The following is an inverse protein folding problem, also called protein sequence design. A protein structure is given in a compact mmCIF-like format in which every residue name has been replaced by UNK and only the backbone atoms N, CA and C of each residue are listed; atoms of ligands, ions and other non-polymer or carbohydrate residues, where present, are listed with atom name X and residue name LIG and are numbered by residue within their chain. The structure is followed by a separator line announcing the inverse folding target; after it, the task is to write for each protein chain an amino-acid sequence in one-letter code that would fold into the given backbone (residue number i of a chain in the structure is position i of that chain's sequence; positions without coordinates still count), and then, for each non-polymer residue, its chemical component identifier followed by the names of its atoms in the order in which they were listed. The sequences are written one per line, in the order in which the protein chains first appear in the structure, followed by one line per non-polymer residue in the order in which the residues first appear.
data_IF_677698004375
#
_entry.id   IF_677698004375
#
_cell.length_a   1.000
_cell.length_b   1.000
_cell.length_c   1.000
_cell.angle_alpha   90.00
_cell.angle_beta   90.00
_cell.angle_gamma   90.00
#
_symmetry.space_group_name_H-M   'P 1'
#
loop_
_entity.id
_entity.type
_entity.pdbx_description
1 polymer ?
#
# COMPACT_ATOMS: atom_id res chain seq x y z
N UNK A 1 15.25 40.57 -2.99
CA UNK A 1 16.29 39.39 -2.69
C UNK A 1 15.62 38.30 -1.54
N UNK A 2 15.45 37.33 -2.02
CA UNK A 2 15.34 36.18 -1.23
C UNK A 2 14.74 35.07 -2.09
N UNK A 3 15.13 34.36 -3.18
CA UNK A 3 15.23 33.42 -3.48
C UNK A 3 16.24 32.31 -3.73
N UNK A 4 15.84 30.98 -3.21
CA UNK A 4 16.71 29.81 -3.46
C UNK A 4 16.67 29.40 -1.56
N UNK A 5 15.46 28.56 -1.60
CA UNK A 5 15.83 27.46 -0.58
C UNK A 5 14.67 26.70 -0.90
N UNK A 6 14.64 25.84 -2.04
CA UNK A 6 13.83 24.64 -2.36
C UNK A 6 14.72 23.38 -3.23
N UNK A 7 14.81 22.46 -2.78
CA UNK A 7 15.53 21.52 -2.74
C UNK A 7 17.06 20.58 -2.18
N UNK A 8 16.61 19.95 -0.99
CA UNK A 8 17.53 18.54 -0.45
C UNK A 8 15.64 17.86 -0.53
N UNK A 9 15.59 17.15 -1.20
CA UNK A 9 15.00 15.73 -1.55
C UNK A 9 15.96 14.62 -1.20
N UNK A 10 16.40 14.20 0.45
CA UNK A 10 17.20 13.15 0.38
C UNK A 10 17.31 12.18 -0.20
N UNK A 11 17.58 12.08 -1.86
CA UNK A 11 18.00 10.66 -1.88
C UNK A 11 18.58 9.77 -1.32
N UNK A 12 18.04 8.30 -0.48
CA UNK A 12 18.91 7.22 0.31
C UNK A 12 19.66 7.06 -1.42
N UNK A 13 20.94 7.25 -1.22
CA UNK A 13 21.44 6.73 -2.50
C UNK A 13 22.13 5.85 -1.61
N UNK A 14 22.51 4.28 -1.80
CA UNK A 14 23.03 3.15 -1.36
C UNK A 14 24.00 3.31 -1.87
N UNK A 15 25.57 3.75 -2.13
CA UNK A 15 26.52 3.35 -3.16
C UNK A 15 26.77 2.40 -3.26
N UNK A 16 26.64 1.80 -4.25
CA UNK A 16 27.15 0.40 -4.62
C UNK A 16 28.14 0.38 -5.52
N UNK A 17 29.20 0.21 -4.84
CA UNK A 17 30.89 0.00 -5.05
C UNK A 17 31.10 -0.99 -6.35
N UNK A 18 31.28 -0.01 -7.79
CA UNK A 18 31.80 -1.09 -8.59
C UNK A 18 33.14 -1.70 -8.38
N UNK A 19 32.90 -2.80 -8.27
CA UNK A 19 33.98 -3.89 -8.52
C UNK A 19 34.49 -4.19 -9.51
N UNK A 20 35.17 -3.79 -10.20
CA UNK A 20 35.99 -3.93 -11.74
C UNK A 20 37.11 -5.45 -11.52
N UNK A 21 36.36 -6.26 -11.99
CA UNK A 21 37.13 -7.66 -12.26
C UNK A 21 37.65 -7.68 -13.75
N UNK A 22 38.82 -7.32 -13.67
CA UNK A 22 39.63 -7.82 -15.36
C UNK A 22 39.87 -8.86 -15.06
N UNK A 23 39.38 -9.67 -16.03
CA UNK A 23 39.67 -11.27 -16.55
C UNK A 23 40.07 -11.10 -18.05
N UNK A 24 41.33 -11.51 -17.72
CA UNK A 24 42.19 -11.92 -18.89
C UNK A 24 41.67 -12.62 -20.21
N UNK A 25 41.55 -12.58 -21.14
CA UNK A 25 41.34 -13.84 -22.22
C UNK A 25 42.31 -14.12 -22.61
N UNK A 26 42.72 -15.43 -22.79
CA UNK A 26 42.97 -16.13 -23.68
C UNK A 26 42.41 -16.44 -24.78
N UNK A 27 42.62 -16.53 -26.17
CA UNK A 27 41.85 -17.09 -27.08
C UNK A 27 41.58 -18.46 -27.60
N UNK A 28 39.79 -18.74 -27.51
CA UNK A 28 39.71 -20.05 -27.83
C UNK A 28 39.04 -20.20 -29.30
N UNK A 29 39.43 -20.76 -30.83
CA UNK A 29 39.01 -21.17 -31.89
C UNK A 29 37.27 -21.13 -32.06
N UNK A 30 37.20 -21.22 -33.19
CA UNK A 30 35.50 -20.68 -33.39
C UNK A 30 35.36 -22.03 -33.41
N UNK A 31 34.40 -22.65 -32.73
CA UNK A 31 33.41 -24.09 -32.68
C UNK A 31 31.89 -23.11 -33.19
N UNK A 32 31.17 -23.32 -34.18
CA UNK A 32 29.57 -22.66 -34.53
C UNK A 32 29.05 -23.67 -33.23
N UNK A 33 28.67 -22.92 -32.23
CA UNK A 33 27.04 -23.18 -31.96
C UNK A 33 26.24 -21.93 -31.44
N UNK A 34 24.98 -22.40 -32.64
CA UNK A 34 23.70 -21.84 -32.71
C UNK A 34 23.58 -20.95 -31.26
N UNK A 35 23.84 -19.87 -31.04
CA UNK A 35 23.21 -19.20 -29.36
C UNK A 35 21.95 -18.94 -29.70
N UNK A 36 20.95 -19.42 -29.08
CA UNK A 36 19.30 -19.28 -28.84
C UNK A 36 19.72 -18.05 -27.58
N UNK A 37 20.08 -16.94 -27.86
CA UNK A 37 19.83 -15.73 -26.91
C UNK A 37 18.60 -16.08 -25.99
N UNK A 38 18.76 -16.49 -24.79
CA UNK A 38 17.64 -16.58 -23.71
C UNK A 38 18.09 -15.38 -22.94
N UNK A 39 17.41 -14.24 -23.25
CA UNK A 39 17.23 -13.24 -23.26
C UNK A 39 16.34 -13.46 -21.73
N UNK A 40 17.38 -13.62 -20.61
CA UNK A 40 16.91 -13.36 -19.13
C UNK A 40 16.59 -11.46 -19.10
N UNK A 41 15.50 -11.32 -18.93
CA UNK A 41 14.68 -10.11 -18.70
C UNK A 41 14.85 -9.92 -16.92
N UNK A 42 15.99 -9.54 -16.54
CA UNK A 42 16.06 -9.36 -15.25
C UNK A 42 14.77 -7.99 -15.06
N UNK A 43 13.81 -8.82 -14.24
CA UNK A 43 12.25 -8.25 -13.30
C UNK A 43 13.06 -7.45 -12.56
N UNK A 44 12.50 -6.54 -13.03
CA UNK A 44 12.87 -5.35 -12.03
C UNK A 44 12.13 -6.18 -10.72
N UNK A 45 12.66 -5.38 -9.44
CA UNK A 45 12.48 -5.90 -7.91
C UNK A 45 11.43 -5.09 -7.73
N UNK A 46 11.14 -4.55 -8.05
CA UNK A 46 10.10 -3.70 -7.53
C UNK A 46 8.97 -3.44 -8.63
N UNK A 47 7.61 -3.40 -7.85
CA UNK A 47 6.38 -3.18 -8.95
C UNK A 47 6.33 -1.91 -9.89
N UNK A 48 6.21 -1.91 -10.96
CA UNK A 48 6.07 -0.85 -11.74
C UNK A 48 4.85 -0.25 -11.84
N UNK A 49 4.23 1.36 -11.69
CA UNK A 49 3.16 1.84 -11.30
C UNK A 49 2.62 1.60 -12.44
N UNK A 50 1.03 1.16 -12.33
CA UNK A 50 0.51 1.33 -14.06
C UNK A 50 0.70 2.73 -14.66
N UNK A 51 1.01 3.78 -14.02
CA UNK A 51 1.19 5.49 -14.42
C UNK A 51 1.70 6.40 -13.44
N UNK A 52 2.01 7.29 -14.08
CA UNK A 52 2.57 8.38 -13.39
C UNK A 52 2.01 9.05 -12.25
N UNK A 53 1.99 9.96 -10.93
CA UNK A 53 1.25 10.79 -10.45
C UNK A 53 0.69 11.49 -10.94
N UNK A 54 1.20 12.75 -12.39
CA UNK A 54 0.84 13.23 -12.96
C UNK A 54 -0.90 13.04 -13.65
N UNK A 55 -0.97 11.54 -14.21
CA UNK A 55 -1.96 10.88 -14.15
C UNK A 55 -3.27 10.23 -13.55
N UNK A 56 -2.76 10.73 -12.02
CA UNK A 56 -3.79 10.32 -11.41
C UNK A 56 -4.15 11.62 -10.51
N UNK A 57 -5.75 11.19 -10.13
CA UNK A 57 -6.44 12.47 -9.42
C UNK A 57 -5.66 12.99 -8.24
N UNK A 58 -5.66 14.72 -8.48
CA UNK A 58 -5.12 15.37 -7.39
C UNK A 58 -6.33 15.07 -5.88
N UNK A 59 -5.39 14.67 -5.10
CA UNK A 59 -6.25 14.47 -4.18
C UNK A 59 -6.60 15.46 -2.97
N UNK A 60 -5.58 16.59 -3.26
CA UNK A 60 -5.75 18.16 -2.32
C UNK A 60 -6.75 18.94 -3.03
N UNK A 61 -7.46 18.56 -4.52
CA UNK A 61 -8.48 19.24 -4.94
C UNK A 61 -10.07 18.37 -4.20
N UNK A 62 -9.29 17.13 -4.27
CA UNK A 62 -10.88 16.33 -4.44
C UNK A 62 -11.28 16.12 -2.86
N UNK A 63 -10.54 15.94 -2.02
CA UNK A 63 -10.94 15.65 -0.55
C UNK A 63 -11.00 17.09 0.60
N UNK A 64 -11.95 17.08 1.12
CA UNK A 64 -12.40 18.07 1.70
C UNK A 64 -11.31 17.84 2.70
N UNK A 65 -10.92 19.57 3.52
CA UNK A 65 -9.57 19.65 4.37
C UNK A 65 -10.28 19.14 5.84
N UNK A 66 -8.85 18.49 6.39
CA UNK A 66 -8.87 17.94 7.75
C UNK A 66 -9.62 18.44 8.68
N UNK A 67 -10.51 18.42 9.64
CA UNK A 67 -10.85 19.03 10.48
C UNK A 67 -9.87 19.45 11.85
N UNK A 68 -10.23 21.45 11.91
CA UNK A 68 -9.31 22.08 12.50
C UNK A 68 -9.42 22.03 14.11
N UNK A 69 -8.52 22.17 14.51
CA UNK A 69 -8.75 21.86 16.17
C UNK A 69 -9.38 23.15 16.64
N UNK A 70 -10.34 22.78 17.77
CA UNK A 70 -11.48 23.76 18.15
C UNK A 70 -12.73 23.36 17.08
N UNK A 71 -13.03 22.78 16.54
CA UNK A 71 -14.00 22.64 15.39
C UNK A 71 -14.99 20.96 16.05
N UNK A 72 -16.28 20.68 16.00
CA UNK A 72 -16.70 19.96 16.23
C UNK A 72 -16.82 18.46 16.18
N UNK A 73 -15.87 18.65 14.84
CA UNK A 73 -15.60 17.03 14.11
C UNK A 73 -13.92 17.20 14.62
N UNK A 74 -13.61 17.86 14.43
CA UNK A 74 -12.02 17.90 15.59
C UNK A 74 -12.40 17.06 17.31
N UNK A 75 -13.39 17.34 18.11
CA UNK A 75 -13.93 16.87 19.01
C UNK A 75 -14.03 15.28 19.07
N UNK A 76 -14.69 15.06 17.68
CA UNK A 76 -15.25 13.40 17.41
C UNK A 76 -13.56 12.71 17.22
N UNK A 77 -12.77 13.29 16.40
CA UNK A 77 -11.44 12.88 16.74
C UNK A 77 -10.61 12.73 17.60
N UNK A 78 -10.59 13.73 18.68
CA UNK A 78 -10.25 13.48 20.01
C UNK A 78 -10.27 12.52 20.52
N UNK A 79 -12.32 12.22 20.37
CA UNK A 79 -13.19 11.49 20.96
C UNK A 79 -12.29 9.62 20.34
N UNK A 80 -12.50 9.82 19.48
CA UNK A 80 -12.11 8.31 18.83
C UNK A 80 -10.31 8.00 19.31
N UNK A 81 -9.64 9.13 19.48
CA UNK A 81 -8.25 8.77 19.42
C UNK A 81 -8.34 8.09 20.81
N UNK A 82 -9.08 8.71 21.74
CA UNK A 82 -9.00 8.21 23.52
C UNK A 82 -9.75 6.73 23.22
N UNK A 83 -10.82 6.33 22.35
CA UNK A 83 -11.32 5.07 22.38
C UNK A 83 -10.11 3.92 22.24
N UNK A 84 -9.41 5.06 21.22
CA UNK A 84 -8.19 3.89 20.07
C UNK A 84 -7.69 3.72 21.55
N UNK A 85 -6.80 4.37 22.04
CA UNK A 85 -5.75 3.79 23.52
C UNK A 85 -6.29 3.35 24.18
N UNK A 86 -7.98 3.18 24.25
CA UNK A 86 -8.53 1.92 25.54
C UNK A 86 -9.04 1.03 25.34
N UNK A 87 -8.84 0.24 23.54
CA UNK A 87 -8.78 -0.78 22.57
C UNK A 87 -6.86 -1.34 23.10
N UNK A 88 -6.42 -0.64 23.12
CA UNK A 88 -5.04 -1.21 23.14
C UNK A 88 -4.41 -1.94 24.88
N UNK A 89 -5.58 -1.92 25.60
CA UNK A 89 -5.61 -2.80 26.69
C UNK A 89 -6.08 -4.16 26.15
N UNK A 90 -6.60 -4.45 25.03
CA UNK A 90 -7.00 -5.92 24.89
C UNK A 90 -5.67 -5.96 24.28
N UNK A 91 -5.10 -7.15 24.29
CA UNK A 91 -3.91 -7.89 23.57
C UNK A 91 -3.72 -8.05 22.63
N UNK A 92 -5.12 -9.06 21.94
CA UNK A 92 -5.51 -9.06 20.79
C UNK A 92 -5.47 -7.77 19.66
N UNK A 93 -6.95 -7.20 20.26
CA UNK A 93 -6.62 -5.57 19.44
C UNK A 93 -5.05 -5.04 18.88
N UNK A 94 -4.20 -4.73 20.28
CA UNK A 94 -3.21 -4.47 20.50
C UNK A 94 -2.31 -5.16 19.13
N UNK A 95 -2.19 -6.18 19.10
CA UNK A 95 -1.39 -7.12 18.43
C UNK A 95 -1.78 -7.06 17.14
N UNK A 96 -2.81 -7.26 16.59
CA UNK A 96 -3.59 -7.18 15.07
C UNK A 96 -3.13 -5.58 14.96
N UNK A 97 -3.23 -4.39 15.87
CA UNK A 97 -2.90 -3.47 15.43
C UNK A 97 -1.31 -3.38 15.39
N UNK A 98 -0.66 -3.80 16.02
CA UNK A 98 1.09 -3.98 15.70
C UNK A 98 1.08 -4.89 14.27
N UNK A 99 0.76 -5.79 13.70
CA UNK A 99 1.31 -6.04 12.38
C UNK A 99 0.22 -5.11 11.40
N UNK A 100 -0.67 -4.91 11.34
CA UNK A 100 -1.47 -3.65 10.55
C UNK A 100 -0.36 -2.69 10.16
N UNK A 101 0.66 -2.12 11.51
CA UNK A 101 1.34 -1.27 11.19
C UNK A 101 2.73 -1.23 10.43
N UNK A 102 3.20 -2.45 10.09
CA UNK A 102 4.25 -3.33 8.61
C UNK A 102 4.29 -2.60 8.20
N UNK A 103 4.76 -1.47 7.32
CA UNK A 103 5.16 -1.03 6.04
C UNK A 103 5.39 -1.82 5.17
N UNK A 104 4.59 -2.91 4.47
CA UNK A 104 5.25 -3.53 3.51
C UNK A 104 4.25 -3.76 2.56
N UNK A 105 4.61 -4.06 1.10
CA UNK A 105 3.41 -5.07 0.63
C UNK A 105 3.41 -6.17 0.95
N UNK A 106 3.89 -7.36 1.65
CA UNK A 106 4.02 -8.24 2.19
C UNK A 106 2.81 -8.45 2.97
N UNK A 107 2.97 -7.75 3.92
CA UNK A 107 2.21 -7.70 5.22
C UNK A 107 0.99 -7.12 4.49
N UNK A 108 0.62 -6.28 4.02
CA UNK A 108 -0.87 -6.68 3.41
C UNK A 108 -1.25 -7.93 2.31
N UNK A 109 -0.76 -8.26 1.90
CA UNK A 109 -1.04 -9.39 1.15
C UNK A 109 -1.36 -10.94 2.20
N UNK A 110 -0.43 -10.96 3.29
CA UNK A 110 -0.90 -11.83 4.48
C UNK A 110 -2.55 -11.24 5.05
N UNK A 111 -2.41 -10.22 4.89
CA UNK A 111 -3.52 -9.67 5.95
C UNK A 111 -4.60 -10.01 5.13
N UNK A 112 -4.66 -10.00 4.02
CA UNK A 112 -6.09 -9.96 3.36
C UNK A 112 -6.05 -11.89 2.70
N UNK A 113 -4.92 -12.72 2.39
CA UNK A 113 -5.07 -14.05 2.19
C UNK A 113 -5.94 -14.69 3.14
N UNK A 114 -6.34 -15.05 4.15
CA UNK A 114 -7.60 -15.37 4.40
C UNK A 114 -8.93 -14.55 4.37
N UNK A 115 -9.25 -13.94 4.35
CA UNK A 115 -10.52 -12.94 4.09
C UNK A 115 -10.57 -13.09 2.46
N UNK A 116 -9.96 -13.22 1.33
CA UNK A 116 -9.49 -13.51 0.32
C UNK A 116 -10.38 -15.31 0.04
N UNK A 117 -9.84 -15.68 0.84
CA UNK A 117 -10.04 -17.17 0.55
C UNK A 117 -9.03 -18.34 0.15
N UNK A 118 -7.40 -17.72 -0.18
CA UNK A 118 -6.77 -17.73 -0.90
C UNK A 118 -5.39 -16.93 -0.40
N UNK A 119 -4.08 -18.01 -0.34
CA UNK A 119 -3.20 -17.41 -0.25
C UNK A 119 -2.49 -16.28 -1.54
N UNK A 120 -2.01 -15.47 -1.02
CA UNK A 120 -1.90 -14.15 -1.74
C UNK A 120 -0.40 -14.14 -1.78
N UNK A 121 0.21 -14.59 -2.67
CA UNK A 121 2.05 -15.01 -2.71
C UNK A 121 2.61 -14.68 -3.99
N UNK A 122 3.63 -14.85 -4.30
CA UNK A 122 4.27 -14.75 -5.69
C UNK A 122 4.88 -16.28 -6.29
N UNK A 123 4.58 -17.09 -4.87
CA UNK A 123 4.63 -18.54 -5.64
C UNK A 123 3.42 -19.06 -5.87
N UNK A 124 2.11 -18.78 -4.99
CA UNK A 124 1.24 -19.48 -5.36
C UNK A 124 0.11 -18.98 -6.08
N UNK A 125 -0.05 -17.45 -5.89
CA UNK A 125 -0.43 -16.61 -6.99
C UNK A 125 -0.14 -15.57 -7.16
N UNK A 126 0.95 -15.52 -8.51
CA UNK A 126 2.02 -14.34 -8.85
C UNK A 126 1.21 -13.33 -9.81
N UNK A 127 -0.02 -14.06 -10.53
CA UNK A 127 -0.73 -12.68 -11.37
C UNK A 127 -1.37 -11.87 -10.49
N UNK A 128 -2.39 -12.48 -9.35
CA UNK A 128 -3.42 -11.47 -8.00
C UNK A 128 -1.82 -11.15 -7.23
N UNK A 129 -0.82 -11.45 -7.09
CA UNK A 129 0.44 -10.88 -6.31
C UNK A 129 0.59 -9.55 -7.16
N UNK A 130 1.04 -9.50 -8.56
CA UNK A 130 1.48 -8.55 -9.52
C UNK A 130 0.30 -7.52 -9.56
N UNK A 131 -0.59 -7.52 -9.83
CA UNK A 131 -1.94 -6.95 -9.77
C UNK A 131 -2.33 -6.01 -8.55
N UNK A 132 -1.83 -6.77 -7.53
CA UNK A 132 -2.01 -5.78 -6.19
C UNK A 132 -1.16 -5.13 -5.97
N UNK A 133 -0.18 -5.28 -6.04
CA UNK A 133 1.46 -4.63 -6.11
C UNK A 133 1.51 -3.67 -6.76
N UNK A 134 1.03 -3.77 -8.43
CA UNK A 134 1.28 -2.46 -9.13
C UNK A 134 -0.21 -2.03 -8.79
N UNK A 135 -1.22 -1.87 -8.13
CA UNK A 135 -2.27 -1.65 -7.64
C UNK A 135 -1.65 -0.32 -6.93
N UNK A 136 -1.48 -0.80 -5.19
CA UNK A 136 -1.15 -0.24 -4.70
C UNK A 136 0.35 0.62 -4.49
N UNK A 137 1.20 0.18 -5.41
CA UNK A 137 2.52 1.17 -5.86
C UNK A 137 1.78 2.34 -6.85
N UNK A 138 0.82 2.14 -7.26
CA UNK A 138 -0.12 3.14 -8.46
C UNK A 138 -0.40 4.28 -7.31
N UNK A 139 -1.28 3.77 -6.49
CA UNK A 139 -2.59 4.75 -6.19
C UNK A 139 -1.77 5.11 -4.72
N UNK A 140 -0.25 4.83 -4.01
CA UNK A 140 -0.04 4.93 -3.11
C UNK A 140 0.99 6.24 -3.45
N UNK A 141 0.84 6.65 -4.64
CA UNK A 141 1.67 8.20 -4.83
C UNK A 141 0.39 9.27 -4.69
N UNK A 142 -0.97 8.85 -4.61
CA UNK A 142 -1.90 10.15 -4.72
C UNK A 142 -1.15 10.64 -2.85
N UNK A 143 -1.30 9.97 -2.45
CA UNK A 143 -0.95 10.54 -0.60
C UNK A 143 0.42 11.69 -0.41
N UNK A 144 0.92 11.66 -0.95
CA UNK A 144 2.07 12.58 -1.08
C UNK A 144 1.94 14.12 -0.99
N UNK A 145 1.36 14.37 -2.45
CA UNK A 145 0.97 15.90 -2.55
C UNK A 145 -0.11 16.45 -1.17
N UNK A 146 -1.41 15.67 -0.95
CA UNK A 146 -1.94 16.04 0.44
C UNK A 146 -1.33 16.21 1.76
N UNK A 147 -0.78 15.25 1.91
CA UNK A 147 0.16 15.21 3.06
C UNK A 147 1.05 16.11 3.48
N UNK A 148 1.94 16.67 2.15
CA UNK A 148 2.85 18.17 2.15
C UNK A 148 1.80 19.40 2.30
N UNK A 149 1.00 19.43 1.54
CA UNK A 149 -0.20 20.77 1.77
C UNK A 149 -1.26 20.73 2.97
N UNK A 150 -1.82 19.70 3.11
CA UNK A 150 -2.54 19.92 4.76
C UNK A 150 -1.87 19.97 5.56
N UNK A 151 -0.68 19.02 5.81
CA UNK A 151 0.68 18.77 7.16
C UNK A 151 0.03 18.76 7.98
N UNK A 152 -1.43 17.95 8.54
CA UNK A 152 -1.67 17.84 10.00
C UNK A 152 -1.25 17.06 10.85
N UNK A 153 -0.68 17.29 11.57
CA UNK A 153 -0.26 16.58 13.42
C UNK A 153 -0.79 15.25 13.65
N UNK A 154 0.17 14.08 13.82
CA UNK A 154 -0.65 12.98 13.67
C UNK A 154 -1.11 13.02 15.22
N UNK A 155 -2.27 12.44 16.19
CA UNK A 155 -2.27 12.06 17.01
C UNK A 155 -1.72 12.17 18.06
N UNK A 156 -0.75 11.70 17.86
CA UNK A 156 0.25 11.28 18.81
C UNK A 156 1.46 11.92 19.20
N UNK A 157 1.76 12.21 17.90
CA UNK A 157 2.58 14.10 17.87
C UNK A 157 2.12 15.15 18.58
N UNK A 158 0.38 15.26 18.15
CA UNK A 158 -0.72 16.37 18.72
C UNK A 158 -0.56 16.52 20.17
N UNK A 159 -0.63 15.04 20.51
CA UNK A 159 -0.69 15.05 22.12
C UNK A 159 0.70 15.13 23.08
N UNK A 160 1.95 14.70 22.27
CA UNK A 160 3.18 14.83 22.70
C UNK A 160 3.24 13.07 23.25
N UNK A 161 2.83 12.43 22.87
CA UNK A 161 2.73 10.96 23.42
C UNK A 161 3.52 9.81 22.71
N UNK A 162 3.70 8.30 23.05
CA UNK A 162 3.99 7.81 21.74
C UNK A 162 3.13 6.75 21.16
N UNK A 163 2.90 6.80 19.96
CA UNK A 163 2.53 5.21 19.37
C UNK A 163 2.52 3.98 19.57
N UNK A 164 1.40 3.28 19.42
CA UNK A 164 1.41 2.14 20.05
C UNK A 164 2.68 1.05 19.18
N UNK A 165 3.56 1.59 18.29
CA UNK A 165 4.48 0.65 17.16
C UNK A 165 5.42 2.14 16.99
N UNK A 166 6.20 2.48 18.49
CA UNK A 166 7.03 3.14 17.69
C UNK A 166 8.32 3.35 16.93
N UNK A 167 8.68 1.52 16.76
CA UNK A 167 9.40 2.02 15.22
C UNK A 167 9.09 2.18 14.26
N UNK A 168 7.19 1.38 14.00
CA UNK A 168 6.87 1.64 12.79
C UNK A 168 6.22 3.33 12.09
N UNK A 169 6.10 3.82 13.55
CA UNK A 169 4.92 5.07 13.66
C UNK A 169 5.75 5.63 13.86
N UNK A 170 6.64 6.27 14.61
CA UNK A 170 7.12 7.38 15.00
C UNK A 170 8.48 8.08 14.03
N UNK A 171 9.08 7.38 13.56
CA UNK A 171 9.67 7.97 12.18
C UNK A 171 8.85 8.92 11.24
N UNK A 172 7.36 8.76 11.63
CA UNK A 172 6.34 9.45 11.05
C UNK A 172 6.17 10.81 11.21
N UNK A 173 6.35 10.84 12.85
CA UNK A 173 6.06 11.93 13.85
C UNK A 173 5.88 13.88 13.27
N UNK A 174 6.67 13.70 12.58
CA UNK A 174 6.64 15.45 11.21
C UNK A 174 6.39 15.09 10.33
N UNK A 175 5.77 13.82 9.88
CA UNK A 175 5.30 13.61 8.74
C UNK A 175 3.95 13.77 8.80
N UNK A 176 2.61 14.52 7.53
CA UNK A 176 1.61 14.59 7.50
C UNK A 176 0.79 13.63 7.45
N UNK A 177 -0.56 13.35 8.75
CA UNK A 177 -1.25 12.34 9.00
C UNK A 177 -2.19 12.07 7.42
N UNK A 178 -2.69 13.34 7.18
CA UNK A 178 -3.82 13.19 5.81
C UNK A 178 -3.47 12.94 4.54
N UNK A 179 -3.71 12.14 3.59
CA UNK A 179 -4.46 11.15 4.38
C UNK A 179 -3.60 9.98 5.22
N UNK A 180 -4.41 8.92 5.37
CA UNK A 180 -3.63 7.63 5.96
C UNK A 180 -3.70 6.79 4.61
N UNK A 181 -1.64 6.75 4.35
CA UNK A 181 -1.24 5.49 4.02
C UNK A 181 -1.72 3.83 4.09
N UNK A 182 -1.67 3.67 5.23
CA UNK A 182 -2.07 2.34 5.13
C UNK A 182 -3.32 2.36 4.96
N UNK A 183 -4.57 2.73 4.93
CA UNK A 183 -5.64 3.01 4.57
C UNK A 183 -6.10 2.71 3.35
N UNK A 184 -5.39 3.89 2.72
CA UNK A 184 -5.09 3.81 1.31
C UNK A 184 -4.71 2.41 0.82
N UNK A 185 -3.95 1.59 1.13
CA UNK A 185 -3.41 0.27 0.84
C UNK A 185 -4.72 -0.54 0.90
N UNK A 186 -5.19 -0.89 1.96
CA UNK A 186 -5.64 -1.79 2.53
C UNK A 186 -7.02 -1.63 2.07
N UNK A 187 -7.71 -0.20 1.46
CA UNK A 187 -9.01 -0.30 1.09
C UNK A 187 -9.21 -0.77 -0.52
N UNK A 188 -7.60 -0.27 -1.06
CA UNK A 188 -7.43 -0.12 -2.85
C UNK A 188 -7.16 -1.89 -2.85
N UNK A 189 -6.48 -2.41 -1.80
CA UNK A 189 -6.19 -3.97 -1.88
C UNK A 189 -7.61 -4.78 -1.84
N UNK A 190 -8.88 -4.10 -1.12
CA UNK A 190 -9.81 -4.50 -0.88
C UNK A 190 -10.36 -4.39 -2.25
N UNK A 191 -10.64 -3.53 -2.68
CA UNK A 191 -11.51 -3.34 -4.38
C UNK A 191 -11.07 -3.98 -5.56
N UNK A 192 -9.55 -4.52 -5.33
CA UNK A 192 -8.99 -5.53 -6.66
C UNK A 192 -9.40 -6.51 -6.01
N UNK A 193 -9.34 -7.08 -4.42
CA UNK A 193 -9.58 -8.62 -4.27
C UNK A 193 -11.11 -8.54 -4.38
N UNK A 194 -11.97 -8.03 -4.18
CA UNK A 194 -13.39 -8.66 -4.24
C UNK A 194 -13.89 -8.12 -5.73
N UNK A 195 -13.29 -7.65 -6.70
CA UNK A 195 -13.47 -7.89 -8.22
C UNK A 195 -13.12 -9.10 -8.63
N UNK A 196 -11.61 -9.72 -7.87
CA UNK A 196 -11.31 -11.15 -8.84
C UNK A 196 -12.52 -12.14 -7.47
N UNK A 197 -12.79 -12.10 -6.36
CA UNK A 197 -13.37 -13.17 -6.06
C UNK A 197 -14.51 -12.48 -5.17
N UNK A 198 -15.58 -12.05 -6.11
CA UNK A 198 -16.86 -11.24 -5.48
C UNK A 198 -17.29 -11.59 -4.45
N UNK A 199 -17.42 -13.61 -4.13
CA UNK A 199 -17.94 -14.36 -3.13
C UNK A 199 -17.46 -13.98 -1.67
N UNK A 200 -16.42 -13.15 -1.44
CA UNK A 200 -15.52 -13.23 -0.58
C UNK A 200 -15.68 -11.51 -0.18
N UNK A 201 -16.21 -10.81 -1.13
CA UNK A 201 -15.96 -9.11 -1.09
C UNK A 201 -16.36 -8.61 0.58
N UNK A 202 -17.20 -9.31 0.94
CA UNK A 202 -17.79 -8.62 2.12
C UNK A 202 -16.86 -8.87 3.24
N UNK A 203 -16.00 -10.57 3.23
CA UNK A 203 -15.18 -10.38 4.53
C UNK A 203 -13.51 -9.80 4.11
N UNK A 204 -13.86 -9.67 2.79
CA UNK A 204 -12.44 -8.72 2.15
C UNK A 204 -12.65 -6.92 2.30
N UNK A 205 -13.73 -6.28 2.21
CA UNK A 205 -14.41 -4.87 3.30
C UNK A 205 -14.27 -4.81 4.29
N UNK A 206 -15.17 -6.07 5.66
CA UNK A 206 -14.68 -6.08 6.71
C UNK A 206 -13.10 -5.83 7.07
N UNK A 207 -11.92 -6.57 6.52
CA UNK A 207 -10.95 -6.95 6.62
C UNK A 207 -10.42 -5.51 6.94
N UNK A 208 -10.67 -4.71 5.39
CA UNK A 208 -9.64 -3.03 5.09
C UNK A 208 -10.34 -2.31 5.69
N UNK A 209 -11.29 -2.18 6.53
CA UNK A 209 -12.10 -1.42 7.55
C UNK A 209 -11.41 -1.20 8.93
N UNK A 210 -11.34 -2.95 9.07
CA UNK A 210 -10.31 -3.27 10.31
C UNK A 210 -9.09 -2.46 10.26
N UNK A 211 -8.52 -2.63 9.08
CA UNK A 211 -7.45 -2.11 9.44
C UNK A 211 -6.89 -0.74 9.28
N UNK A 212 -7.90 -0.05 8.89
CA UNK A 212 -8.07 1.37 8.91
C UNK A 212 -8.17 1.70 10.37
N UNK A 213 -8.85 1.22 10.92
CA UNK A 213 -9.65 1.37 12.77
C UNK A 213 -8.27 0.81 13.35
N UNK A 214 -7.25 0.14 13.00
CA UNK A 214 -5.82 -0.32 13.22
C UNK A 214 -5.11 0.51 13.39
N UNK A 215 -5.48 1.99 12.84
CA UNK A 215 -4.56 3.14 12.59
C UNK A 215 -4.94 3.84 13.66
N UNK A 216 -6.30 4.45 13.64
CA UNK A 216 -6.65 4.58 15.11
C UNK A 216 -6.23 4.53 16.15
N UNK A 217 -6.62 3.27 16.31
CA UNK A 217 -5.51 2.49 17.52
C UNK A 217 -4.37 2.63 18.45
N UNK A 218 -3.39 2.66 16.60
CA UNK A 218 -2.10 2.62 16.94
C UNK A 218 -2.01 4.06 17.39
N UNK A 219 -2.50 5.03 16.95
CA UNK A 219 -2.30 6.45 17.64
C UNK A 219 -1.64 6.74 16.34
N UNK A 220 -1.82 6.36 15.30
CA UNK A 220 -0.95 7.24 13.96
C UNK A 220 -1.68 8.46 12.98
N UNK A 221 -2.74 7.97 13.17
CA UNK A 221 -4.28 8.22 12.39
C UNK A 221 -5.27 8.67 13.08
N UNK A 222 -5.81 10.18 12.79
CA UNK A 222 -7.38 10.14 13.57
C UNK A 222 -8.24 9.24 12.23
N UNK A 223 -9.51 9.59 12.88
CA UNK A 223 -10.80 8.97 12.44
C UNK A 223 -11.12 9.50 11.12
N UNK A 224 -11.20 10.68 10.92
CA UNK A 224 -11.35 11.67 10.15
C UNK A 224 -10.83 11.47 8.70
N UNK A 225 -8.67 10.97 9.16
CA UNK A 225 -8.07 10.71 8.01
C UNK A 225 -8.19 9.34 7.47
N UNK A 226 -8.66 8.51 8.27
CA UNK A 226 -8.93 7.09 8.06
C UNK A 226 -10.53 7.26 7.10
N UNK A 227 -11.25 7.89 7.44
CA UNK A 227 -12.46 7.77 6.77
C UNK A 227 -12.72 8.69 5.35
N UNK A 228 -11.93 9.52 5.17
CA UNK A 228 -11.50 9.93 3.69
C UNK A 228 -10.88 9.38 3.12
N UNK A 229 -9.50 8.62 3.79
CA UNK A 229 -8.72 7.69 2.73
C UNK A 229 -9.67 6.71 1.88
N UNK A 230 -10.81 6.37 3.00
CA UNK A 230 -11.87 5.54 2.10
C UNK A 230 -12.22 5.98 0.80
N UNK A 231 -12.65 7.39 0.54
CA UNK A 231 -12.75 8.25 -0.29
C UNK A 231 -11.48 8.17 -1.53
N UNK A 232 -10.70 8.42 -1.02
CA UNK A 232 -9.23 8.95 -1.71
C UNK A 232 -9.00 7.54 -2.77
N UNK A 233 -8.98 5.92 -2.01
CA UNK A 233 -9.21 5.09 -2.34
C UNK A 233 -9.93 4.42 -3.83
N UNK A 234 -11.34 5.03 -3.06
CA UNK A 234 -12.27 4.60 -4.31
C UNK A 234 -11.86 5.55 -6.01
N UNK A 235 -11.48 6.67 -5.61
CA UNK A 235 -11.04 7.72 -6.38
C UNK A 235 -10.04 7.05 -6.94
N UNK A 236 -8.90 6.49 -6.24
CA UNK A 236 -7.83 5.93 -7.15
C UNK A 236 -8.25 4.53 -8.27
N UNK A 237 -9.11 3.88 -7.53
CA UNK A 237 -9.57 2.61 -8.17
C UNK A 237 -10.32 2.78 -9.27
N UNK A 238 -11.22 4.00 -8.98
CA UNK A 238 -11.64 4.11 -10.40
C UNK A 238 -10.83 4.87 -11.87
N UNK A 239 -9.67 5.59 -11.21
CA UNK A 239 -8.70 5.37 -12.47
C UNK A 239 -7.84 4.22 -12.79
N UNK A 240 -8.11 3.81 -11.88
CA UNK A 240 -7.16 2.05 -12.50
C UNK A 240 -7.83 1.18 -13.34
N UNK A 241 -9.09 1.70 -13.33
CA UNK A 241 -10.35 0.86 -13.99
C UNK A 241 -10.51 1.78 -15.90
N UNK A 242 -9.83 2.87 -15.79
CA UNK A 242 -9.91 3.84 -16.86
C UNK A 242 -8.28 3.22 -17.63
N UNK A 243 -7.30 2.35 -17.39
CA UNK A 243 -5.86 1.95 -17.66
C UNK A 243 -6.10 0.55 -18.52
N UNK A 244 -5.66 0.83 -19.71
CA UNK A 244 -6.05 -0.74 -19.99
C UNK A 244 -4.88 -1.57 -19.58
N UNK A 245 -3.69 -1.04 -18.97
CA UNK A 245 -2.88 -2.44 -18.39
C UNK A 245 -3.56 -2.87 -17.23
N UNK A 246 -4.29 -2.08 -16.77
CA UNK A 246 -4.69 -2.70 -15.48
C UNK A 246 -6.23 -3.88 -15.86
N UNK A 247 -6.32 -3.55 -16.54
CA UNK A 247 -7.62 -4.29 -16.78
C UNK A 247 -7.25 -5.43 -17.09
N UNK A 248 -6.50 -5.52 -18.54
CA UNK A 248 -5.90 -6.36 -18.52
C UNK A 248 -4.87 -7.30 -17.77
N UNK A 249 -3.82 -6.64 -16.76
CA UNK A 249 -4.05 -7.85 -15.51
C UNK A 249 -4.67 -8.25 -14.31
N UNK A 250 -6.13 -7.24 -14.27
CA UNK A 250 -7.43 -8.22 -14.03
C UNK A 250 -7.59 -9.34 -14.39
N UNK A 251 -7.75 -9.17 -16.07
CA UNK A 251 -8.37 -10.22 -16.53
C UNK A 251 -7.26 -11.63 -16.33
N UNK A 252 -6.11 -11.21 -16.40
CA UNK A 252 -5.61 -12.64 -16.23
C UNK A 252 -5.43 -12.89 -14.71
N UNK A 253 -5.38 -12.10 -13.57
CA UNK A 253 -5.48 -12.29 -12.62
C UNK A 253 -7.05 -13.20 -11.77
N UNK A 254 -7.90 -12.69 -12.68
CA UNK A 254 -9.07 -13.49 -12.82
C UNK A 254 -9.00 -14.71 -13.22
N UNK A 255 -8.98 -14.84 -13.77
CA UNK A 255 -8.18 -16.28 -14.89
C UNK A 255 -7.35 -17.11 -13.90
N UNK A 256 -6.09 -16.87 -13.43
CA UNK A 256 -5.71 -17.30 -12.56
C UNK A 256 -6.92 -17.57 -11.19
N UNK A 257 -7.27 -17.01 -10.48
CA UNK A 257 -7.97 -17.04 -9.32
C UNK A 257 -8.74 -18.35 -9.73
N UNK A 258 -9.70 -18.45 -11.13
CA UNK A 258 -10.54 -19.62 -11.43
C UNK A 258 -10.39 -20.84 -11.65
N UNK A 259 -8.22 -20.42 -12.26
CA UNK A 259 -7.87 -21.91 -12.51
C UNK A 259 -7.51 -22.53 -10.91
N UNK A 260 -7.39 -22.12 -10.43
CA UNK A 260 -6.71 -22.16 -8.27
C UNK A 260 -8.06 -23.11 -8.29
N UNK A 261 -8.92 -21.71 -7.69
CA UNK A 261 -10.54 -22.19 -7.09
C UNK A 261 -11.02 -23.82 -7.43
N UNK A 262 -10.97 -24.11 -8.99
CA UNK A 262 -11.36 -25.65 -9.33
C UNK A 262 -10.51 -26.68 -8.91
N UNK A 263 -9.16 -26.26 -8.50
CA UNK A 263 -8.03 -27.06 -8.09
C UNK A 263 -8.29 -27.74 -6.67
N UNK A 264 -9.09 -26.47 -6.06
CA UNK A 264 -9.73 -26.43 -4.76
C UNK A 264 -10.72 -27.35 -4.36
N UNK A 265 -11.81 -27.15 -4.92
CA UNK A 265 -13.12 -28.03 -5.11
C UNK A 265 -12.46 -29.73 -5.09
N UNK A 266 -12.98 -30.29 -3.89
CA UNK A 266 -13.24 -31.90 -4.60
C UNK A 266 -14.14 -32.15 -5.72
N UNK A 267 -13.69 -33.02 -6.81
CA UNK A 267 -14.11 -33.78 -7.30
C UNK A 267 -15.18 -34.03 -6.69
N UNK A 268 -16.31 -34.20 -6.44
CA UNK A 268 -17.69 -34.97 -6.16
C UNK A 268 -17.93 -35.79 -7.03
N UNK A 269 -17.13 -37.14 -6.98
CA UNK A 269 -17.62 -38.32 -7.91
C UNK A 269 -18.74 -39.07 -7.20
#
# INVERSE_FOLDING_TARGET
MALLKVAEIVWYNTTMKKTTIITALTPIKPFALSWLAVSMAVMSVFAEPYCGVENLPDLVKCLPAPPKPGSADFARDVARYEWGKAQRKDPERAALARRDAVWSFGAVADAFSKPFGMEISPTNTPMIWKVLEESLSTTDQMRVAPKAFFHRRRPFAYFNEEPLCPKEDGVWRDEGSYPSGHTLRSMVAALVLAEINPAKADEVFVRAMQYGENRVIAGAHWQSDVDMTRLAAAIGYSRLQTLPAFRAQMDIAKSEFAALSKKQSPVCE
#
